data_IF_075317131511
#
_entry.id   IF_075317131511
#
_cell.length_a   1.000
_cell.length_b   1.000
_cell.length_c   1.000
_cell.angle_alpha   90.00
_cell.angle_beta   90.00
_cell.angle_gamma   90.00
#
_symmetry.space_group_name_H-M   'P 1'
#
loop_
_entity.id
_entity.type
_entity.pdbx_description
1 polymer ?
#
# COMPACT_ATOMS: atom_id res chain seq x y z
N UNK A 1 17.97 -11.17 7.64
CA UNK A 1 18.34 -11.14 6.34
C UNK A 1 17.10 -10.27 5.95
N UNK A 2 17.02 -9.55 4.56
CA UNK A 2 16.48 -8.55 3.86
C UNK A 2 16.18 -9.12 2.83
N UNK A 3 14.98 -9.42 2.50
CA UNK A 3 14.27 -9.80 0.97
C UNK A 3 13.64 -8.66 0.79
N UNK A 4 13.21 -8.37 -0.89
CA UNK A 4 12.97 -7.44 -1.19
C UNK A 4 11.47 -7.86 -2.56
N UNK A 5 10.61 -7.65 -2.99
CA UNK A 5 9.56 -7.88 -4.16
C UNK A 5 8.71 -6.83 -4.06
N UNK A 6 8.16 -6.65 -5.36
CA UNK A 6 7.05 -5.77 -5.83
C UNK A 6 5.94 -6.37 -5.23
N UNK A 7 5.07 -7.58 -5.46
CA UNK A 7 4.14 -8.18 -5.11
C UNK A 7 4.15 -8.61 -3.47
N UNK A 8 3.08 -8.51 -2.56
CA UNK A 8 3.39 -8.98 -1.32
C UNK A 8 3.16 -10.07 -1.18
N UNK A 9 3.65 -11.08 -0.12
CA UNK A 9 2.87 -12.68 0.12
C UNK A 9 1.95 -13.17 1.21
N UNK A 10 2.12 -11.75 2.43
CA UNK A 10 0.73 -11.57 2.53
C UNK A 10 0.15 -9.90 3.00
N UNK A 11 -1.21 -10.36 2.91
CA UNK A 11 -2.00 -8.78 3.18
C UNK A 11 -3.53 -9.28 3.54
N UNK A 12 -3.33 -8.37 3.81
CA UNK A 12 -5.08 -8.04 4.43
C UNK A 12 -5.90 -7.76 3.55
N UNK A 13 -5.81 -6.72 2.95
CA UNK A 13 -6.87 -6.14 1.90
C UNK A 13 -7.59 -7.34 1.20
N UNK A 14 -6.84 -8.81 0.84
CA UNK A 14 -8.67 -9.50 0.26
C UNK A 14 -9.21 -9.94 1.13
N UNK A 15 -9.37 -9.71 2.06
CA UNK A 15 -9.90 -10.28 3.59
C UNK A 15 -11.10 -8.68 3.58
N UNK A 16 -10.23 -7.30 3.39
CA UNK A 16 -10.99 -6.70 3.78
C UNK A 16 -11.60 -6.05 2.31
N UNK A 17 -11.56 -6.07 1.19
CA UNK A 17 -12.69 -6.37 -0.13
C UNK A 17 -13.55 -7.53 0.10
N UNK A 18 -13.36 -8.31 0.66
CA UNK A 18 -14.46 -9.70 0.16
C UNK A 18 -13.68 -9.95 -1.00
N UNK A 19 -12.89 -10.06 -0.76
CA UNK A 19 -12.10 -10.74 -2.85
C UNK A 19 -11.33 -11.65 -2.10
N UNK A 20 -11.97 -12.94 -1.64
CA UNK A 20 -11.80 -14.43 -1.25
C UNK A 20 -11.66 -15.17 -2.35
N UNK A 21 -12.00 -14.74 -3.36
CA UNK A 21 -11.54 -15.35 -4.62
C UNK A 21 -10.45 -15.55 -5.34
N UNK A 22 -9.98 -14.79 -4.75
CA UNK A 22 -8.32 -14.08 -5.13
C UNK A 22 -8.14 -13.22 -6.67
N UNK A 23 -8.40 -11.93 -6.59
CA UNK A 23 -7.65 -11.59 -7.73
C UNK A 23 -6.16 -11.76 -8.03
N UNK A 24 -5.73 -12.61 -8.96
CA UNK A 24 -4.23 -13.06 -9.77
C UNK A 24 -3.95 -11.48 -9.77
N UNK A 25 -2.77 -11.36 -8.96
CA UNK A 25 -2.07 -9.84 -9.22
C UNK A 25 -2.02 -9.23 -7.20
N UNK A 26 -2.66 -9.44 -5.76
CA UNK A 26 -2.94 -8.68 -4.81
C UNK A 26 -1.71 -9.37 -3.87
N UNK A 27 -1.35 -10.88 -4.30
CA UNK A 27 -0.41 -11.87 -3.72
C UNK A 27 0.39 -12.78 -4.49
N UNK A 28 1.54 -13.23 -3.91
CA UNK A 28 2.70 -14.08 -4.63
C UNK A 28 1.53 -14.70 -4.71
N UNK A 29 1.19 -16.07 -5.54
CA UNK A 29 0.71 -17.14 -6.19
C UNK A 29 1.52 -18.75 -5.20
N UNK A 30 2.84 -18.43 -5.44
CA UNK A 30 3.42 -19.39 -4.84
C UNK A 30 4.35 -19.25 -3.20
N UNK A 31 4.09 -18.31 -3.11
CA UNK A 31 4.22 -17.77 -1.50
C UNK A 31 4.69 -18.76 -0.51
N UNK A 32 4.51 -19.87 -0.60
CA UNK A 32 4.36 -21.23 -0.07
C UNK A 32 5.97 -22.00 -0.48
N UNK A 33 6.40 -21.95 -1.62
CA UNK A 33 7.98 -21.82 -1.43
C UNK A 33 8.64 -21.21 -1.60
N UNK A 34 8.60 -19.83 -0.95
CA UNK A 34 9.58 -18.53 -0.74
C UNK A 34 9.59 -18.98 0.90
N UNK A 35 9.08 -18.82 1.60
CA UNK A 35 8.20 -19.42 3.14
C UNK A 35 9.46 -20.50 3.31
N UNK A 36 9.34 -21.35 2.72
CA UNK A 36 10.32 -22.78 3.11
C UNK A 36 10.90 -22.43 2.51
N UNK A 37 12.22 -21.91 1.50
CA UNK A 37 13.12 -20.80 1.48
C UNK A 37 13.74 -20.20 2.26
N UNK A 38 12.67 -19.52 2.91
CA UNK A 38 13.52 -18.52 3.79
C UNK A 38 13.21 -19.43 5.49
N UNK A 39 13.14 -20.60 5.49
CA UNK A 39 13.06 -21.14 6.75
C UNK A 39 14.41 -21.51 7.58
N UNK A 40 14.79 -21.17 8.91
CA UNK A 40 16.07 -21.15 9.63
C UNK A 40 16.36 -19.91 9.42
N UNK A 41 15.98 -18.90 8.71
CA UNK A 41 16.36 -17.74 8.68
C UNK A 41 14.87 -16.47 9.64
N UNK A 42 16.33 -15.25 10.32
CA UNK A 42 15.08 -14.32 10.44
C UNK A 42 15.37 -13.38 9.23
N UNK A 43 13.95 -13.61 8.68
CA UNK A 43 13.72 -12.56 7.49
C UNK A 43 12.93 -11.25 7.93
N UNK A 44 13.32 -10.82 7.39
CA UNK A 44 12.17 -9.26 7.46
C UNK A 44 11.98 -9.35 6.16
N UNK A 45 10.75 -9.75 4.98
CA UNK A 45 10.25 -8.96 3.84
C UNK A 45 10.01 -7.66 3.47
N UNK A 46 10.44 -7.24 2.35
CA UNK A 46 9.51 -5.40 2.20
C UNK A 46 8.98 -5.75 1.07
N UNK A 47 7.90 -5.64 0.44
CA UNK A 47 6.91 -5.87 -0.59
C UNK A 47 5.48 -4.13 -0.76
N UNK A 48 5.27 -4.22 -1.74
CA UNK A 48 4.35 -2.75 -2.24
C UNK A 48 3.32 -3.44 -3.22
N UNK A 49 2.82 -2.94 -4.09
CA UNK A 49 2.00 -3.18 -5.06
C UNK A 49 0.38 -2.87 -4.74
N UNK A 50 0.07 -3.17 -3.58
CA UNK A 50 -0.76 -3.01 -3.26
C UNK A 50 -1.66 -1.12 -3.13
N UNK A 51 -0.37 -0.20 -3.26
CA UNK A 51 -0.66 1.39 -2.05
C UNK A 51 -1.54 1.02 -1.16
N UNK A 52 -1.13 0.02 -0.26
CA UNK A 52 -1.13 0.20 1.37
C UNK A 52 0.14 -0.03 2.13
N UNK A 53 -0.32 -0.03 3.55
CA UNK A 53 1.05 0.29 4.43
C UNK A 53 0.77 -0.81 5.77
N UNK A 54 1.24 -1.64 5.30
CA UNK A 54 0.88 -3.04 6.54
C UNK A 54 2.25 -3.63 6.73
N UNK A 55 1.99 -4.00 8.06
CA UNK A 55 2.78 -5.18 8.81
C UNK A 55 2.17 -6.39 9.54
N UNK A 56 2.82 -7.85 8.49
CA UNK A 56 2.49 -8.95 8.69
C UNK A 56 3.49 -9.97 9.15
N UNK A 57 2.92 -10.71 10.28
CA UNK A 57 3.43 -11.70 10.79
C UNK A 57 3.58 -13.42 9.64
N UNK A 58 3.68 -13.69 8.82
CA UNK A 58 3.42 -14.73 7.95
C UNK A 58 4.46 -15.98 7.69
N UNK A 59 3.87 -17.22 7.96
CA UNK A 59 5.03 -17.88 7.25
C UNK A 59 6.45 -17.87 8.42
N UNK A 60 6.56 -17.59 9.48
CA UNK A 60 7.84 -17.42 10.06
C UNK A 60 8.93 -16.04 9.51
N UNK A 61 8.43 -15.17 8.44
CA UNK A 61 8.80 -14.01 8.04
C UNK A 61 8.14 -12.77 8.71
N UNK A 62 9.05 -11.56 8.81
CA UNK A 62 8.38 -9.96 9.55
C UNK A 62 8.03 -9.42 7.61
N UNK A 63 6.89 -9.51 6.91
CA UNK A 63 6.45 -8.96 5.75
C UNK A 63 6.11 -7.15 6.22
N UNK A 64 6.71 -6.18 5.83
CA UNK A 64 6.18 -4.89 5.44
C UNK A 64 5.61 -4.75 4.64
N UNK A 65 4.41 -4.21 4.11
CA UNK A 65 3.94 -3.43 2.66
C UNK A 65 3.98 -2.33 3.08
N UNK A 66 4.82 -1.72 1.88
CA UNK A 66 5.27 -0.19 2.52
C UNK A 66 4.28 0.72 1.41
N UNK A 67 3.64 1.23 1.87
CA UNK A 67 2.97 2.55 1.49
C UNK A 67 3.37 2.97 -0.09
N UNK A 68 3.48 4.02 -0.62
CA UNK A 68 3.90 4.73 -1.82
C UNK A 68 4.11 5.87 -2.00
N UNK A 69 4.61 6.72 -2.58
CA UNK A 69 4.89 8.13 -2.64
C UNK A 69 4.11 8.47 -3.65
N UNK A 70 3.12 8.12 -4.06
CA UNK A 70 2.28 8.36 -4.96
C UNK A 70 0.87 8.47 -4.54
N UNK A 71 0.26 8.10 -3.13
CA UNK A 71 -0.72 7.65 -2.88
C UNK A 71 -1.47 7.02 -3.35
N UNK A 72 -2.77 6.68 -3.51
CA UNK A 72 -3.80 5.79 -4.09
C UNK A 72 -3.51 5.63 -5.77
N UNK A 73 -2.44 5.17 -6.45
CA UNK A 73 -2.35 5.24 -7.98
C UNK A 73 -2.32 7.14 -8.48
N UNK A 74 -1.66 7.76 -7.98
CA UNK A 74 -1.76 9.34 -8.27
C UNK A 74 -2.63 9.96 -8.19
N UNK A 75 -4.07 9.64 -7.15
CA UNK A 75 -5.24 10.09 -7.09
C UNK A 75 -5.37 10.81 -5.81
N UNK A 76 -4.14 11.05 -5.17
CA UNK A 76 -4.26 12.07 -4.06
C UNK A 76 -2.68 11.75 -3.23
N UNK A 77 -2.34 12.44 -1.61
CA UNK A 77 -1.41 12.36 -1.06
C UNK A 77 -1.88 11.11 0.20
N UNK A 78 -2.94 10.37 -0.24
CA UNK A 78 -3.32 9.26 0.77
C UNK A 78 -3.01 7.89 -0.11
N UNK A 79 -2.67 6.87 0.93
CA UNK A 79 -2.65 5.30 0.52
C UNK A 79 -3.97 4.91 0.08
N UNK A 80 -4.30 3.76 -0.40
CA UNK A 80 -5.72 3.19 -0.65
C UNK A 80 -6.36 2.75 1.28
N UNK A 81 -5.49 2.70 1.98
CA UNK A 81 -5.60 2.05 3.24
C UNK A 81 -6.11 3.15 4.10
N UNK A 82 -5.76 4.45 3.67
CA UNK A 82 -5.67 5.84 4.42
C UNK A 82 -4.51 6.65 4.78
N UNK A 83 -3.65 5.66 5.04
CA UNK A 83 -2.44 6.37 5.14
C UNK A 83 -1.39 7.29 4.74
N UNK A 84 -1.03 8.28 5.12
CA UNK A 84 -0.36 9.07 4.22
C UNK A 84 0.57 8.61 3.57
N UNK A 85 0.68 9.06 1.85
CA UNK A 85 1.66 8.73 1.24
C UNK A 85 2.92 8.51 1.60
N UNK A 86 4.28 7.89 1.21
CA UNK A 86 5.22 7.84 2.03
C UNK A 86 6.08 7.28 1.63
N UNK A 87 7.06 6.44 2.62
CA UNK A 87 7.93 5.02 2.35
C UNK A 87 8.42 5.07 3.90
N UNK A 88 8.99 3.44 3.98
CA UNK A 88 9.63 3.36 5.18
C UNK A 88 11.16 3.19 4.74
N UNK A 89 11.72 3.58 6.17
CA UNK A 89 13.16 4.00 6.56
C UNK A 89 13.31 2.74 7.33
N UNK A 90 14.60 1.84 6.80
CA UNK A 90 14.86 0.74 7.43
C UNK A 90 16.43 1.59 8.29
N UNK A 91 16.47 0.64 9.16
CA UNK A 91 17.66 0.64 10.02
C UNK A 91 18.59 -0.46 10.49
N UNK A 92 19.60 -1.14 9.86
CA UNK A 92 19.79 -2.23 10.24
C UNK A 92 21.29 -2.21 11.00
N UNK A 93 21.23 -2.92 12.08
CA UNK A 93 22.58 -2.82 12.68
C UNK A 93 22.92 -4.12 12.86
N UNK A 94 24.20 -4.83 12.43
CA UNK A 94 24.13 -6.38 12.63
C UNK A 94 22.97 -7.19 12.33
N UNK A 95 22.41 -7.79 13.18
CA UNK A 95 20.78 -8.79 13.13
C UNK A 95 19.83 -8.18 13.45
N UNK A 96 19.71 -6.74 14.10
CA UNK A 96 18.76 -5.99 14.32
C UNK A 96 18.31 -5.62 13.03
N UNK A 97 17.14 -5.52 12.70
CA UNK A 97 16.13 -4.49 11.82
C UNK A 97 15.44 -3.69 12.47
N UNK A 98 15.38 -2.58 12.15
CA UNK A 98 14.39 -1.45 13.22
C UNK A 98 13.97 -0.88 11.60
N UNK A 99 12.54 -0.27 12.12
CA UNK A 99 11.75 0.08 11.07
C UNK A 99 10.82 1.53 11.00
N UNK A 100 10.56 2.46 10.26
CA UNK A 100 9.61 3.60 10.42
C UNK A 100 9.06 3.71 9.12
N UNK A 101 7.84 4.30 9.14
CA UNK A 101 6.79 4.85 8.24
C UNK A 101 7.46 6.59 8.15
N UNK A 102 7.67 6.79 6.95
CA UNK A 102 8.09 8.28 6.84
C UNK A 102 6.82 8.97 5.54
N UNK A 103 5.61 9.40 6.05
CA UNK A 103 4.81 10.41 5.44
C UNK A 103 5.68 11.21 5.30
N UNK A 104 5.41 11.55 3.47
CA UNK A 104 5.58 12.45 2.77
C UNK A 104 4.98 14.25 3.58
N UNK A 105 6.47 15.18 3.45
CA UNK A 105 6.53 16.40 3.76
C UNK A 105 6.12 16.79 5.27
N UNK A 106 6.15 15.38 6.21
CA UNK A 106 5.93 15.74 7.52
C UNK A 106 7.24 14.74 8.52
N UNK A 107 6.92 15.35 9.92
CA UNK A 107 8.34 14.87 10.88
C UNK A 107 7.96 13.48 10.93
N UNK A 108 9.69 12.56 11.08
CA UNK A 108 9.24 11.20 11.06
C UNK A 108 8.61 11.11 12.27
N UNK A 109 8.28 11.96 13.72
CA UNK A 109 7.32 11.69 14.65
C UNK A 109 5.75 11.65 14.52
N UNK A 110 5.30 12.35 13.32
CA UNK A 110 3.96 12.00 12.80
C UNK A 110 3.33 10.70 12.31
N UNK A 111 2.48 10.08 13.10
CA UNK A 111 2.11 8.53 13.41
C UNK A 111 0.27 8.65 13.00
N UNK A 112 -0.25 9.57 12.53
CA UNK A 112 -1.71 9.93 12.77
C UNK A 112 -2.46 11.10 12.36
N UNK A 113 -3.27 11.42 11.50
CA UNK A 113 -4.17 12.28 10.94
C UNK A 113 -5.75 11.97 11.44
N UNK A 114 -5.79 12.83 11.69
CA UNK A 114 -7.56 12.98 12.50
C UNK A 114 -8.01 13.85 12.01
N UNK A 115 -9.37 13.75 11.58
CA UNK A 115 -10.23 14.29 11.24
C UNK A 115 -11.53 14.50 12.05
N UNK A 116 -12.31 15.90 12.13
CA UNK A 116 -12.82 15.81 13.25
C UNK A 116 -14.98 15.16 12.64
N UNK A 117 -15.32 14.98 13.50
CA UNK A 117 -16.51 14.44 13.19
C UNK A 117 -17.69 15.69 11.98
N UNK A 118 -18.40 14.90 11.38
CA UNK A 118 -18.53 15.97 9.87
C UNK A 118 -17.67 15.55 9.24
N UNK A 119 -16.72 15.48 9.06
CA UNK A 119 -15.24 14.88 8.16
C UNK A 119 -15.57 13.99 7.03
N UNK A 120 -16.61 12.96 7.65
CA UNK A 120 -17.04 12.00 6.53
C UNK A 120 -18.10 11.72 6.52
N UNK A 121 -19.25 12.28 5.59
CA UNK A 121 -20.57 12.19 6.12
C UNK A 121 -21.78 11.09 5.64
N UNK A 122 -20.97 9.84 5.53
CA UNK A 122 -21.31 8.67 6.02
C UNK A 122 -21.15 8.60 7.74
N UNK A 123 -20.26 8.94 8.39
CA UNK A 123 -20.48 8.63 9.95
C UNK A 123 -19.88 10.19 10.23
N UNK A 124 -21.12 11.15 10.12
CA UNK A 124 -20.95 12.21 10.73
C UNK A 124 -20.65 12.39 12.16
N UNK A 125 -20.92 11.85 13.22
CA UNK A 125 -20.65 11.71 14.40
C UNK A 125 -19.43 11.27 14.93
N UNK A 126 -18.57 11.07 13.95
CA UNK A 126 -17.02 10.14 14.34
C UNK A 126 -16.13 11.08 14.42
N UNK A 127 -15.12 10.79 14.82
CA UNK A 127 -13.73 11.14 14.51
C UNK A 127 -12.87 10.05 13.54
N UNK A 128 -12.73 10.28 12.66
CA UNK A 128 -11.92 9.51 11.52
C UNK A 128 -10.54 10.01 11.76
N UNK A 129 -9.77 8.28 11.88
CA UNK A 129 -8.33 8.62 11.84
C UNK A 129 -7.90 7.34 10.85
N UNK A 130 -6.55 8.28 10.24
CA UNK A 130 -5.69 7.24 9.56
C UNK A 130 -4.21 7.46 10.16
N UNK A 131 -3.18 6.02 9.81
CA UNK A 131 -2.04 5.62 10.78
C UNK A 131 -1.07 5.65 9.51
N UNK A 132 0.29 6.31 10.11
CA UNK A 132 1.58 5.88 9.16
C UNK A 132 1.81 4.45 10.45
N UNK A 133 2.16 3.12 10.19
CA UNK A 133 2.52 2.23 10.99
C UNK A 133 4.02 2.65 11.70
N UNK A 134 3.94 3.08 12.98
CA UNK A 134 5.05 3.53 14.27
C UNK A 134 5.76 2.21 13.74
N UNK A 135 6.90 3.15 14.53
CA UNK A 135 8.58 2.16 14.65
C UNK A 135 8.14 1.01 15.85
N UNK A 136 8.43 0.05 15.30
CA UNK A 136 8.71 -1.43 15.98
C UNK A 136 9.81 -2.10 16.12
N UNK A 137 10.27 -2.55 17.19
CA UNK A 137 11.37 -3.10 17.64
C UNK A 137 11.11 -4.18 19.18
N UNK A 138 11.46 -5.90 18.69
CA UNK A 138 11.04 -6.80 19.14
C UNK A 138 9.94 -7.57 19.77
N UNK A 139 9.74 -8.16 20.12
CA UNK A 139 8.99 -9.79 19.90
C UNK A 139 7.11 -9.38 21.01
N UNK A 140 6.28 -9.18 20.14
CA UNK A 140 4.84 -9.17 20.57
C UNK A 140 4.57 -9.28 21.61
N UNK A 141 3.80 -7.89 22.95
CA UNK A 141 3.02 -8.66 23.61
C UNK A 141 1.78 -8.26 22.91
N UNK A 142 0.75 -9.20 23.27
CA UNK A 142 -0.81 -9.16 23.49
C UNK A 142 -1.64 -8.06 22.71
N UNK A 143 -2.54 -9.04 21.62
CA UNK A 143 -3.39 -8.60 21.22
C UNK A 143 -4.25 -7.37 21.48
N UNK A 144 -3.95 -6.17 20.57
CA UNK A 144 -4.53 -4.88 20.72
C UNK A 144 -5.81 -5.12 19.54
N UNK A 145 -6.92 -5.02 19.67
CA UNK A 145 -8.56 -4.82 18.38
C UNK A 145 -7.96 -3.65 18.03
N UNK A 146 -7.49 -3.27 16.68
CA UNK A 146 -7.95 -1.80 16.12
C UNK A 146 -9.36 -2.23 15.17
N UNK A 147 -10.17 -1.23 15.66
CA UNK A 147 -11.90 -1.24 15.35
C UNK A 147 -11.55 -0.53 13.49
N UNK A 148 -11.97 -1.72 12.70
CA UNK A 148 -12.21 -1.53 11.34
C UNK A 148 -12.91 0.05 11.29
N UNK A 149 -12.66 0.39 9.98
CA UNK A 149 -13.10 1.98 9.39
C UNK A 149 -14.12 1.01 8.49
N UNK A 150 -15.32 1.50 8.04
CA UNK A 150 -16.37 0.81 7.43
C UNK A 150 -15.99 1.07 5.71
N UNK A 151 -15.97 -0.01 5.05
CA UNK A 151 -15.56 0.10 3.65
C UNK A 151 -16.44 0.89 2.33
N UNK A 152 -15.88 1.59 2.17
CA UNK A 152 -16.15 2.73 1.22
C UNK A 152 -16.23 2.29 -0.06
N UNK A 153 -17.68 1.83 -0.62
CA UNK A 153 -17.05 1.12 -2.21
C UNK A 153 -17.29 2.11 -2.87
N UNK A 154 -15.96 1.31 -4.63
CA UNK A 154 -15.64 2.24 -5.43
C UNK A 154 -17.25 2.82 -5.83
N UNK A 155 -16.83 4.31 -6.32
CA UNK A 155 -17.83 5.12 -6.69
C UNK A 155 -17.89 4.41 -8.10
N UNK A 156 -18.76 4.18 -8.53
CA UNK A 156 -19.13 3.81 -10.30
C UNK A 156 -19.15 4.97 -10.73
N UNK A 157 -18.32 4.67 -11.72
CA UNK A 157 -18.42 5.91 -13.23
C UNK A 157 -18.87 5.48 -13.86
N UNK A 158 -20.12 6.81 -14.14
CA UNK A 158 -20.70 7.10 -15.12
C UNK A 158 -20.39 7.25 -16.58
N UNK A 159 -21.01 6.82 -17.33
CA UNK A 159 -20.21 6.79 -18.80
C UNK A 159 -19.79 7.63 -19.48
N UNK A 160 -18.80 7.68 -19.84
CA UNK A 160 -17.88 8.73 -21.19
C UNK A 160 -18.77 9.39 -21.70
N UNK A 161 -19.11 10.63 -22.07
CA UNK A 161 -20.06 11.16 -22.99
C UNK A 161 -19.74 11.03 -24.42
N UNK A 162 -20.14 10.50 -25.43
CA UNK A 162 -20.17 10.32 -26.62
C UNK A 162 -19.51 11.52 -27.59
N UNK A 163 -18.16 11.84 -27.44
CA UNK A 163 -17.81 12.77 -28.58
C UNK A 163 -17.32 12.11 -30.32
N UNK A 164 -18.19 12.78 -31.08
CA UNK A 164 -17.86 11.97 -32.31
C UNK A 164 -16.19 12.68 -32.74
N UNK A 165 -15.71 11.79 -33.49
CA UNK A 165 -14.27 11.67 -33.75
C UNK A 165 -14.51 12.28 -34.83
N UNK A 166 -13.77 13.47 -35.24
CA UNK A 166 -13.71 14.04 -36.71
C UNK A 166 -12.41 13.07 -38.00
N UNK A 167 -12.95 12.71 -39.19
CA UNK A 167 -12.41 11.66 -40.22
C UNK A 167 -10.96 12.25 -40.18
N UNK A 168 -9.82 11.49 -40.04
CA UNK A 168 -8.37 11.67 -41.19
C UNK A 168 -8.05 12.26 -42.36
N UNK A 169 -7.88 13.65 -41.96
CA UNK A 169 -6.99 13.94 -43.03
C UNK A 169 -5.38 13.64 -43.18
N UNK A 170 -5.22 13.62 -44.81
CA UNK A 170 -4.25 12.97 -45.04
C UNK A 170 -2.47 13.53 -44.83
N UNK A 171 -2.01 12.62 -44.72
CA UNK A 171 -0.19 13.11 -44.08
C UNK A 171 0.24 13.66 -45.66
N UNK A 172 0.95 14.74 -45.50
CA UNK A 172 2.57 14.70 -46.51
C UNK A 172 3.61 14.40 -45.98
N UNK A 173 4.63 14.45 -47.14
CA UNK A 173 5.69 13.67 -47.31
C UNK A 173 7.01 13.90 -45.85
N UNK A 174 8.02 13.26 -45.69
CA UNK A 174 9.11 13.04 -45.02
C UNK A 174 9.74 13.71 -46.14
N UNK A 175 10.76 15.08 -45.66
CA UNK A 175 11.74 15.39 -46.08
C UNK A 175 13.36 15.22 -45.23
N UNK A 176 14.08 14.45 -45.92
CA UNK A 176 15.34 14.13 -44.84
C UNK A 176 16.14 15.31 -44.31
N UNK A 177 17.14 14.88 -43.49
CA UNK A 177 18.45 15.86 -43.30
C UNK A 177 19.73 14.09 -43.22
N UNK A 178 20.40 14.55 -44.36
CA UNK A 178 21.75 13.83 -44.75
C UNK A 178 22.85 14.79 -43.89
N UNK A 179 23.61 14.44 -42.61
CA UNK A 179 24.79 14.04 -42.93
C UNK A 179 25.59 14.07 -41.38
#
# INVERSE_FOLDING_TARGET
MVVALHIPLASTQPVRTGDRAGRHGTLVNNREALYRLLEGYRANVLSGHTHENEHIFAGGVHEQVVGTTCGAWWSGDICWDGTPNGYAVLEVRGEQVRWRYQATGQPATHQLRLYAPGADPTAPGDFVATSGTGRRTGPSPGRRTASAAPHVPPHRHGPAPSGTRPAPTSRPAVAGWSR
#
